data_IF_742017737861
#
_entry.id   IF_742017737861
#
_cell.length_a   1.000
_cell.length_b   1.000
_cell.length_c   1.000
_cell.angle_alpha   90.00
_cell.angle_beta   90.00
_cell.angle_gamma   90.00
#
_symmetry.space_group_name_H-M   'P 1'
#
loop_
_entity.id
_entity.type
_entity.pdbx_description
1 polymer ?
#
# COMPACT_ATOMS: atom_id res chain seq x y z
N UNK A 1 12.93 11.82 -1.22
CA UNK A 1 13.22 10.83 -0.39
C UNK A 1 11.54 10.32 0.00
N UNK A 2 10.47 10.03 -1.20
CA UNK A 2 9.59 9.96 -0.81
C UNK A 2 8.95 9.01 0.31
N UNK A 3 8.46 8.94 1.30
CA UNK A 3 8.31 8.43 2.36
C UNK A 3 7.68 6.80 2.27
N UNK A 4 8.09 5.82 2.51
CA UNK A 4 7.74 4.40 2.31
C UNK A 4 6.78 4.13 2.56
N UNK A 5 4.87 3.74 2.06
CA UNK A 5 3.83 3.96 2.49
C UNK A 5 3.77 2.29 3.20
N UNK A 6 3.26 2.61 4.55
CA UNK A 6 3.08 1.79 5.37
C UNK A 6 1.85 1.02 5.56
N UNK A 7 1.93 0.40 6.00
CA UNK A 7 0.89 -1.22 5.58
C UNK A 7 -0.36 -0.80 6.09
N UNK A 8 -0.26 0.24 7.28
CA UNK A 8 -1.72 0.84 7.96
C UNK A 8 -1.87 1.76 6.99
N UNK A 9 -1.12 3.03 6.17
CA UNK A 9 -1.61 3.61 5.23
C UNK A 9 -2.39 3.42 4.10
N UNK A 10 -1.85 1.75 3.39
CA UNK A 10 -2.32 1.12 2.58
C UNK A 10 -3.28 0.12 2.96
N UNK A 11 -3.79 -0.07 4.19
CA UNK A 11 -4.83 -0.32 4.55
C UNK A 11 -6.24 1.15 4.52
N UNK A 12 -5.40 1.73 4.85
CA UNK A 12 -6.70 2.94 5.20
C UNK A 12 -6.85 3.19 3.73
N UNK A 13 -6.33 3.46 2.44
CA UNK A 13 -6.64 3.78 1.09
C UNK A 13 -7.30 2.79 0.39
N UNK A 14 -7.49 0.99 1.36
CA UNK A 14 -7.94 0.28 0.60
C UNK A 14 -9.36 0.97 0.85
N UNK A 15 -9.47 0.81 2.10
CA UNK A 15 -10.72 0.72 2.89
C UNK A 15 -11.25 2.34 2.72
N UNK A 16 -10.73 3.30 2.36
CA UNK A 16 -11.31 4.39 1.72
C UNK A 16 -11.85 3.81 0.50
N UNK A 17 -11.26 3.26 -0.76
CA UNK A 17 -11.81 3.46 -2.30
C UNK A 17 -12.37 2.31 -1.90
N UNK A 18 -12.43 0.97 -1.22
CA UNK A 18 -14.05 0.38 -1.08
C UNK A 18 -14.96 1.37 -0.95
N UNK A 19 -15.13 2.05 0.45
CA UNK A 19 -15.98 2.85 0.62
C UNK A 19 -16.78 3.86 -0.43
N UNK A 20 -15.95 4.75 -1.06
CA UNK A 20 -16.07 5.48 -2.21
C UNK A 20 -16.59 4.73 -3.46
N UNK A 21 -16.05 3.35 -3.68
CA UNK A 21 -17.20 2.78 -4.76
C UNK A 21 -18.37 2.39 -4.55
N UNK A 22 -18.95 2.03 -3.17
CA UNK A 22 -19.67 1.48 -2.88
C UNK A 22 -21.06 2.51 -2.29
N UNK A 23 -20.48 3.53 -2.05
CA UNK A 23 -21.73 5.05 -1.86
C UNK A 23 -21.68 5.49 -2.95
N UNK A 24 -21.06 5.56 -4.21
CA UNK A 24 -21.06 6.23 -5.66
C UNK A 24 -22.43 4.81 -5.95
N UNK A 25 -22.38 3.37 -6.17
CA UNK A 25 -23.09 2.56 -6.20
C UNK A 25 -24.40 2.98 -6.13
N UNK A 26 -24.26 3.17 -4.47
CA UNK A 26 -25.28 3.24 -3.63
C UNK A 26 -26.57 4.35 -3.98
N UNK A 27 -25.56 5.92 -4.34
CA UNK A 27 -25.88 6.91 -5.12
C UNK A 27 -27.03 6.83 -6.35
N UNK A 28 -26.24 6.15 -7.26
CA UNK A 28 -26.73 5.32 -8.53
C UNK A 28 -28.23 4.58 -8.06
N UNK A 29 -28.21 3.64 -6.97
CA UNK A 29 -29.49 2.90 -6.87
C UNK A 29 -30.53 3.71 -5.93
N UNK A 30 -29.91 4.50 -5.08
CA UNK A 30 -31.42 5.79 -4.87
C UNK A 30 -31.74 6.76 -5.82
N UNK A 31 -31.20 6.98 -7.02
CA UNK A 31 -31.69 7.86 -7.89
C UNK A 31 -32.41 7.11 -8.65
N UNK A 32 -32.04 6.39 -9.31
CA UNK A 32 -32.76 5.66 -10.38
C UNK A 32 -34.02 4.92 -9.53
N UNK A 33 -33.84 4.74 -8.51
CA UNK A 33 -35.43 4.54 -7.38
C UNK A 33 -36.67 5.44 -7.35
N UNK A 34 -35.66 7.00 -7.49
CA UNK A 34 -37.05 7.95 -7.53
C UNK A 34 -38.30 7.86 -8.48
N UNK A 35 -39.17 8.30 -8.60
CA UNK A 35 -40.12 7.88 -9.44
C UNK A 35 -40.83 9.32 -9.17
N UNK A 36 -40.92 10.17 -10.86
CA UNK A 36 -41.21 11.54 -10.74
C UNK A 36 -41.77 11.82 -11.70
N UNK A 37 -43.25 12.20 -11.94
CA UNK A 37 -43.37 12.48 -13.10
C UNK A 37 -43.22 13.91 -14.05
N UNK A 38 -42.23 14.86 -13.47
CA UNK A 38 -41.99 15.98 -13.76
C UNK A 38 -40.24 15.74 -14.48
N UNK A 39 -40.50 16.69 -15.83
CA UNK A 39 -39.28 16.32 -16.81
C UNK A 39 -37.98 17.19 -16.29
N UNK A 40 -38.32 17.98 -15.20
CA UNK A 40 -37.16 18.45 -14.95
C UNK A 40 -36.67 18.10 -13.95
N UNK A 41 -37.08 16.88 -13.00
CA UNK A 41 -36.73 16.23 -12.17
C UNK A 41 -36.00 14.74 -12.84
N UNK A 42 -36.45 14.62 -13.60
CA UNK A 42 -35.96 13.31 -14.82
C UNK A 42 -34.79 13.49 -15.12
N UNK A 43 -34.76 15.39 -15.29
CA UNK A 43 -33.25 15.84 -16.13
C UNK A 43 -32.47 16.39 -14.98
N UNK A 44 -33.03 16.42 -13.91
CA UNK A 44 -31.77 16.63 -12.65
C UNK A 44 -30.85 15.15 -12.26
N UNK A 45 -32.14 14.17 -12.48
CA UNK A 45 -31.77 12.62 -11.92
C UNK A 45 -30.89 12.01 -13.08
N UNK A 46 -31.04 11.96 -14.30
CA UNK A 46 -30.03 11.78 -15.16
C UNK A 46 -28.47 11.95 -15.11
N UNK A 47 -28.50 13.66 -14.88
CA UNK A 47 -27.23 14.78 -14.71
C UNK A 47 -26.99 13.91 -13.35
N UNK A 48 -27.22 13.67 -12.36
CA UNK A 48 -26.57 12.87 -11.21
C UNK A 48 -26.54 11.05 -11.28
N UNK A 49 -27.06 10.95 -12.54
CA UNK A 49 -26.65 9.54 -12.52
C UNK A 49 -25.30 9.74 -12.99
N UNK A 50 -25.32 10.19 -14.62
CA UNK A 50 -23.68 10.54 -15.04
C UNK A 50 -22.55 10.55 -14.21
N UNK A 51 -23.05 11.85 -13.48
CA UNK A 51 -22.03 12.12 -12.41
C UNK A 51 -21.19 10.94 -11.70
N UNK A 52 -22.25 10.49 -11.21
CA UNK A 52 -22.29 9.61 -9.82
C UNK A 52 -21.57 8.06 -10.90
N UNK A 53 -21.90 7.98 -11.92
CA UNK A 53 -21.18 6.80 -13.41
C UNK A 53 -19.50 7.44 -13.11
N UNK A 54 -19.18 8.39 -13.71
CA UNK A 54 -18.08 8.76 -13.61
C UNK A 54 -17.04 8.77 -12.37
N UNK A 55 -17.94 9.33 -11.37
CA UNK A 55 -17.30 9.03 -10.04
C UNK A 55 -16.96 7.65 -9.85
N UNK A 56 -18.01 6.40 -9.57
CA UNK A 56 -17.71 5.10 -10.15
C UNK A 56 -16.65 4.64 -10.83
N UNK A 57 -16.08 5.11 -11.60
CA UNK A 57 -15.52 4.62 -12.75
C UNK A 57 -14.11 4.87 -12.07
N UNK A 58 -13.71 6.51 -11.39
CA UNK A 58 -12.76 6.86 -11.04
C UNK A 58 -12.39 6.13 -9.51
N UNK A 59 -13.34 5.94 -8.79
CA UNK A 59 -13.09 4.87 -7.79
C UNK A 59 -12.57 3.56 -7.77
N UNK A 60 -12.79 2.80 -9.34
CA UNK A 60 -12.52 1.87 -9.63
C UNK A 60 -10.77 1.96 -10.20
N UNK A 61 -10.62 3.04 -10.65
CA UNK A 61 -9.38 3.27 -11.54
C UNK A 61 -8.25 3.92 -9.83
N UNK A 62 -8.68 4.21 -9.03
CA UNK A 62 -7.83 4.60 -8.20
C UNK A 62 -7.23 3.27 -7.44
N UNK A 63 -8.34 2.41 -7.50
CA UNK A 63 -8.44 0.87 -6.62
C UNK A 63 -7.23 0.56 -7.68
N UNK A 64 -7.17 0.24 -9.44
CA UNK A 64 -6.72 -0.04 -10.14
C UNK A 64 -4.75 0.37 -9.82
N UNK A 65 -4.81 1.64 -9.55
CA UNK A 65 -3.49 2.37 -9.23
C UNK A 65 -2.90 1.89 -8.02
N UNK A 66 -3.67 1.75 -6.97
CA UNK A 66 -3.42 1.30 -5.88
C UNK A 66 -2.40 -0.16 -5.97
N UNK A 67 -3.35 -1.19 -6.82
CA UNK A 67 -2.81 -2.35 -6.54
C UNK A 67 -1.08 -2.28 -7.88
N UNK A 68 -1.18 -1.39 -8.87
CA UNK A 68 -0.07 -1.23 -9.18
C UNK A 68 0.66 -0.65 -8.50
N UNK A 69 0.48 0.28 -7.80
CA UNK A 69 1.75 0.79 -6.73
C UNK A 69 1.74 -0.21 -5.63
N UNK A 70 0.91 -1.22 -4.59
CA UNK A 70 1.26 -2.22 -4.32
C UNK A 70 2.33 -2.77 -4.82
N UNK A 71 2.03 -3.62 -5.52
CA UNK A 71 2.97 -4.39 -6.96
C UNK A 71 4.04 -4.11 -7.46
N UNK A 72 4.31 -2.53 -8.02
CA UNK A 72 5.63 -2.02 -7.77
C UNK A 72 6.47 -1.97 -6.19
N UNK A 73 6.17 -1.72 -5.35
CA UNK A 73 6.31 -1.30 -4.35
C UNK A 73 6.86 -3.04 -3.72
N UNK A 74 6.14 -4.25 -4.14
CA UNK A 74 6.81 -5.45 -3.54
C UNK A 74 7.75 -6.25 -4.65
N UNK A 75 7.69 -5.89 -5.95
CA UNK A 75 8.51 -5.83 -6.97
C UNK A 75 10.43 -5.34 -6.47
N UNK A 76 10.07 -3.88 -6.89
CA UNK A 76 10.79 -2.81 -7.04
C UNK A 76 11.28 -2.36 -5.85
N UNK A 77 10.29 -2.29 -4.62
CA UNK A 77 10.46 -1.38 -3.04
C UNK A 77 11.15 -2.59 -2.25
N UNK A 78 10.88 -1.51 -1.12
CA UNK A 78 11.21 -2.44 0.09
C UNK A 78 9.75 -2.63 0.92
N UNK A 79 8.56 -3.33 0.02
CA UNK A 79 7.70 -3.75 1.03
C UNK A 79 8.01 -5.33 1.18
N UNK A 80 8.24 -5.34 2.20
CA UNK A 80 8.59 -6.78 2.97
C UNK A 80 7.13 -7.50 3.38
N UNK A 81 6.91 -8.24 2.28
CA UNK A 81 5.39 -8.99 2.84
C UNK A 81 5.99 -10.37 3.52
N UNK A 82 6.95 -10.66 3.37
CA UNK A 82 7.23 -12.17 3.26
C UNK A 82 8.50 -12.50 4.27
N UNK A 83 8.78 -11.48 5.18
CA UNK A 83 9.33 -11.38 6.61
C UNK A 83 11.16 -11.97 6.22
N UNK A 84 12.05 -11.98 6.95
CA UNK A 84 13.16 -12.71 6.92
C UNK A 84 13.02 -14.14 6.26
N UNK A 85 13.54 -14.44 5.33
CA UNK A 85 13.37 -15.58 4.83
C UNK A 85 14.90 -17.00 6.00
N UNK A 86 14.84 -17.93 5.66
CA UNK A 86 15.39 -18.87 6.51
C UNK A 86 17.34 -18.39 6.58
N UNK A 87 17.53 -18.15 5.47
CA UNK A 87 18.53 -17.79 4.43
C UNK A 87 19.23 -16.15 5.17
N UNK A 88 18.43 -15.35 5.05
CA UNK A 88 18.39 -14.57 5.87
C UNK A 88 18.96 -14.11 7.48
N UNK A 89 17.77 -15.28 7.95
CA UNK A 89 18.14 -15.58 9.32
C UNK A 89 19.36 -15.82 9.75
N UNK A 90 19.80 -16.77 8.94
CA UNK A 90 21.20 -17.23 9.35
C UNK A 90 22.14 -16.47 8.83
N UNK A 91 22.35 -15.51 7.60
CA UNK A 91 23.23 -14.46 7.29
C UNK A 91 23.28 -13.58 8.17
N UNK A 92 22.37 -13.00 9.13
CA UNK A 92 22.36 -12.50 10.09
C UNK A 92 23.48 -13.13 11.20
N UNK A 93 22.63 -14.25 12.05
CA UNK A 93 23.56 -14.72 12.87
C UNK A 93 24.75 -14.85 12.72
N UNK A 94 25.12 -15.46 11.46
CA UNK A 94 27.05 -15.55 11.20
C UNK A 94 27.27 -14.40 11.17
N UNK A 95 26.83 -13.07 10.25
CA UNK A 95 27.44 -11.59 11.08
C UNK A 95 27.93 -11.56 12.08
N UNK A 96 26.49 -11.73 13.33
CA UNK A 96 26.42 -11.01 14.56
C UNK A 96 27.61 -12.20 15.09
N UNK A 97 27.49 -13.59 14.90
CA UNK A 97 28.88 -13.59 15.47
C UNK A 97 30.52 -13.38 14.77
N UNK A 98 30.29 -13.27 13.95
CA UNK A 98 31.43 -12.05 13.21
C UNK A 98 32.12 -11.36 14.00
N UNK A 99 30.83 -10.13 13.80
CA UNK A 99 31.39 -9.16 14.95
C UNK A 99 31.47 -9.66 15.97
N UNK A 100 30.92 -10.33 17.10
CA UNK A 100 31.40 -10.52 18.22
C UNK A 100 32.87 -11.40 18.23
N UNK A 101 33.36 -11.81 17.58
CA UNK A 101 34.43 -12.46 16.91
C UNK A 101 35.33 -11.21 17.03
N UNK A 102 35.31 -10.43 16.61
CA UNK A 102 35.93 -9.01 16.01
C UNK A 102 36.77 -8.81 17.14
N UNK A 103 35.23 -8.56 17.87
CA UNK A 103 35.17 -7.42 18.97
C UNK A 103 36.04 -7.78 20.17
N UNK A 104 35.94 -9.24 20.48
CA UNK A 104 36.78 -10.20 21.02
C UNK A 104 38.50 -10.27 20.90
N UNK A 105 38.43 -10.58 19.33
CA UNK A 105 39.72 -10.24 18.83
C UNK A 105 40.60 -8.64 18.92
N UNK A 106 39.57 -7.17 19.36
CA UNK A 106 40.24 -6.48 19.33
C UNK A 106 40.26 -6.41 20.63
N UNK A 107 39.48 -6.75 21.68
CA UNK A 107 39.88 -6.73 23.10
C UNK A 107 41.28 -7.42 23.90
N UNK A 108 41.25 -8.75 23.02
CA UNK A 108 42.29 -9.36 23.24
C UNK A 108 43.34 -9.07 22.73
N UNK A 109 43.93 -8.08 22.05
CA UNK A 109 45.01 -7.23 21.54
C UNK A 109 46.45 -8.07 20.88
N UNK A 110 45.63 -9.16 19.72
CA UNK A 110 46.56 -9.56 19.01
C UNK A 110 46.90 -8.89 17.47
N UNK A 111 45.86 -8.42 17.15
CA UNK A 111 45.87 -7.74 15.80
C UNK A 111 46.94 -6.31 15.54
N UNK A 112 47.16 -5.88 16.75
CA UNK A 112 47.56 -4.29 16.67
C UNK A 112 49.11 -4.08 16.85
N UNK A 113 49.79 -5.67 17.47
CA UNK A 113 51.12 -5.60 17.23
C UNK A 113 51.62 -5.24 16.17
N UNK A 114 52.49 -3.60 15.90
CA UNK A 114 53.19 -3.73 14.28
C UNK A 114 54.24 -4.78 13.95
N UNK A 115 54.52 -5.30 13.20
CA UNK A 115 55.23 -5.97 12.76
C UNK A 115 56.84 -5.00 12.73
N UNK A 116 57.99 -5.92 13.76
CA UNK A 116 59.07 -5.25 13.79
C UNK A 116 59.70 -5.18 13.07
#
# INVERSE_FOLDING_TARGET
>A
MDAQPTSKALHYRINTNISQLLQRFENIMATATVESTSHTATAVETYQLDVESTALVRAAEDILSLTRTMKETWLFGKLNTLGEDEVDVKRREELEKDVTAIQDAIEKGDLLKPAK
#
